data_IF_008335453812
#
_entry.id   IF_008335453812
#
_cell.length_a   1.000
_cell.length_b   1.000
_cell.length_c   1.000
_cell.angle_alpha   90.00
_cell.angle_beta   90.00
_cell.angle_gamma   90.00
#
_symmetry.space_group_name_H-M   'P 1'
#
loop_
_entity.id
_entity.type
_entity.pdbx_description
1 polymer ?
#
# COMPACT_ATOMS: atom_id res chain seq x y z
N UNK A 1 44.58 81.40 -26.31
CA UNK A 1 43.23 80.55 -26.01
C UNK A 1 43.42 79.30 -27.03
N UNK A 2 43.97 78.02 -26.36
CA UNK A 2 43.63 77.12 -27.74
C UNK A 2 43.74 75.68 -27.09
N UNK A 3 43.27 74.77 -27.53
CA UNK A 3 43.62 73.23 -28.11
C UNK A 3 44.30 72.58 -26.83
N UNK A 4 43.61 72.44 -25.85
CA UNK A 4 43.85 70.83 -25.20
C UNK A 4 42.42 70.39 -24.68
N UNK A 5 41.34 69.74 -25.51
CA UNK A 5 40.40 69.38 -25.17
C UNK A 5 39.32 68.24 -25.78
N UNK A 6 39.88 68.07 -26.90
CA UNK A 6 39.25 67.56 -28.14
C UNK A 6 40.25 65.85 -28.33
N UNK A 7 41.31 65.49 -27.58
CA UNK A 7 41.92 64.20 -28.02
C UNK A 7 41.75 63.18 -27.17
N UNK A 8 41.30 63.27 -25.89
CA UNK A 8 41.12 62.39 -24.96
C UNK A 8 39.76 61.49 -25.15
N UNK A 9 38.82 62.32 -25.63
CA UNK A 9 37.34 61.35 -25.78
C UNK A 9 37.74 60.44 -27.36
N UNK A 10 38.08 60.54 -27.88
CA UNK A 10 38.29 59.44 -29.30
C UNK A 10 38.78 58.21 -28.80
N UNK A 11 40.14 58.18 -27.81
CA UNK A 11 40.43 57.11 -27.64
C UNK A 11 40.19 56.22 -26.17
N UNK A 12 38.95 57.17 -25.51
CA UNK A 12 38.31 56.38 -24.76
C UNK A 12 37.03 55.64 -25.37
N UNK A 13 36.56 55.80 -26.77
CA UNK A 13 35.38 55.40 -27.36
C UNK A 13 36.01 54.70 -27.83
N UNK A 14 37.14 54.47 -28.69
CA UNK A 14 37.97 52.90 -29.18
C UNK A 14 38.03 52.15 -28.21
N UNK A 15 38.87 52.40 -27.15
CA UNK A 15 39.18 51.69 -26.01
C UNK A 15 37.88 51.06 -25.64
N UNK A 16 36.54 51.50 -24.99
CA UNK A 16 35.48 50.73 -25.04
C UNK A 16 34.95 50.08 -26.14
N UNK A 17 34.72 50.68 -27.54
CA UNK A 17 34.85 49.70 -28.44
C UNK A 17 35.47 48.26 -28.81
N UNK A 18 37.00 48.09 -28.21
CA UNK A 18 37.45 47.18 -28.33
C UNK A 18 37.34 46.06 -26.99
N UNK A 19 36.38 46.75 -26.13
CA UNK A 19 36.67 45.60 -24.92
C UNK A 19 35.00 45.25 -25.06
N UNK A 20 34.60 45.59 -25.69
CA UNK A 20 33.06 45.25 -26.41
C UNK A 20 32.83 44.19 -27.56
N UNK A 21 34.05 44.18 -27.94
CA UNK A 21 34.89 43.49 -29.29
C UNK A 21 34.72 41.91 -28.75
N UNK A 22 35.88 42.05 -27.62
CA UNK A 22 36.64 41.42 -26.88
C UNK A 22 35.71 40.29 -26.21
N UNK A 23 34.67 41.20 -25.42
CA UNK A 23 33.63 40.19 -24.64
C UNK A 23 32.57 39.68 -25.49
N UNK A 24 31.70 40.34 -26.96
CA UNK A 24 31.38 39.69 -27.95
C UNK A 24 32.10 38.29 -28.33
N UNK A 25 33.43 38.26 -28.56
CA UNK A 25 34.08 37.05 -28.82
C UNK A 25 34.20 36.11 -27.92
N UNK A 26 34.60 36.35 -26.81
CA UNK A 26 34.96 35.31 -25.52
C UNK A 26 33.32 34.64 -25.42
N UNK A 27 32.46 35.92 -25.44
CA UNK A 27 31.30 34.93 -25.44
C UNK A 27 30.38 33.82 -26.18
N UNK A 28 30.85 34.40 -27.72
CA UNK A 28 30.56 33.57 -28.90
C UNK A 28 30.91 32.41 -28.88
N UNK A 29 32.83 32.50 -28.24
CA UNK A 29 33.44 31.19 -28.29
C UNK A 29 32.93 29.88 -27.08
N UNK A 30 32.65 30.83 -26.06
CA UNK A 30 32.00 30.15 -24.89
C UNK A 30 30.73 29.11 -24.86
N UNK A 31 30.03 30.22 -26.03
CA UNK A 31 27.94 29.38 -26.16
C UNK A 31 28.81 28.61 -27.20
N UNK A 32 29.45 28.56 -27.95
CA UNK A 32 30.42 27.35 -29.17
C UNK A 32 30.92 25.88 -28.41
N UNK A 33 31.23 25.89 -27.60
CA UNK A 33 31.86 25.50 -26.79
C UNK A 33 30.94 24.68 -25.60
N UNK A 34 29.98 25.43 -25.29
CA UNK A 34 28.51 24.52 -24.50
C UNK A 34 27.63 23.54 -25.53
N UNK A 35 27.97 24.17 -26.44
CA UNK A 35 26.99 23.15 -27.66
C UNK A 35 27.85 21.88 -27.32
N UNK A 36 28.66 21.54 -27.42
CA UNK A 36 29.41 20.60 -27.21
C UNK A 36 29.29 19.33 -26.25
N UNK A 37 28.85 20.28 -25.30
CA UNK A 37 29.00 19.83 -23.85
C UNK A 37 27.06 19.24 -23.65
N UNK A 38 26.18 19.86 -24.14
CA UNK A 38 24.84 19.70 -24.37
C UNK A 38 24.42 18.18 -24.33
N UNK A 39 25.23 17.13 -25.31
CA UNK A 39 25.01 15.55 -25.36
C UNK A 39 25.28 15.59 -24.11
N UNK A 40 26.78 15.51 -23.45
CA UNK A 40 26.53 14.71 -22.42
C UNK A 40 26.06 15.53 -20.96
N UNK A 41 25.57 16.40 -21.02
CA UNK A 41 24.32 16.97 -19.93
C UNK A 41 23.08 15.92 -20.47
N UNK A 42 22.62 15.88 -21.64
CA UNK A 42 21.39 14.92 -22.26
C UNK A 42 21.65 13.51 -21.81
N UNK A 43 22.89 12.90 -21.86
CA UNK A 43 22.89 11.47 -21.41
C UNK A 43 23.16 11.85 -20.04
N UNK A 44 23.77 12.45 -19.09
CA UNK A 44 24.13 12.34 -17.83
C UNK A 44 22.47 12.48 -17.27
N UNK A 45 21.74 13.70 -17.62
CA UNK A 45 20.20 13.95 -17.41
C UNK A 45 19.65 12.79 -17.59
N UNK A 46 19.77 11.89 -18.79
CA UNK A 46 18.63 10.78 -19.37
C UNK A 46 19.17 9.62 -18.04
N UNK A 47 20.64 9.61 -18.00
CA UNK A 47 20.79 8.20 -17.56
C UNK A 47 21.04 8.21 -15.86
N UNK A 48 20.37 9.53 -15.24
CA UNK A 48 20.26 9.69 -13.87
C UNK A 48 18.74 9.94 -14.00
N UNK A 49 17.91 10.33 -15.36
CA UNK A 49 16.16 9.87 -14.84
C UNK A 49 16.11 8.13 -14.98
N UNK A 50 16.57 7.58 -16.07
CA UNK A 50 16.28 6.24 -16.15
C UNK A 50 16.77 5.61 -14.85
N UNK A 51 18.12 6.25 -14.11
CA UNK A 51 17.89 5.38 -13.03
C UNK A 51 16.98 5.51 -11.89
N UNK A 52 16.71 7.02 -11.33
CA UNK A 52 15.36 7.33 -10.70
C UNK A 52 13.95 6.22 -11.33
N UNK A 53 13.74 6.50 -12.50
CA UNK A 53 13.20 5.64 -13.20
C UNK A 53 12.80 4.10 -12.91
N UNK A 54 14.12 3.57 -12.77
CA UNK A 54 14.73 2.21 -12.42
C UNK A 54 14.43 1.93 -11.27
N UNK A 55 14.69 3.09 -10.16
CA UNK A 55 14.65 2.66 -8.74
C UNK A 55 13.40 3.12 -8.42
N UNK A 56 12.21 3.87 -9.31
CA UNK A 56 10.74 3.46 -9.01
C UNK A 56 10.64 2.33 -10.61
N UNK A 57 10.50 1.04 -10.62
CA UNK A 57 10.43 -0.02 -11.20
C UNK A 57 9.46 -0.52 -10.38
N UNK A 58 8.69 -0.53 -9.25
CA UNK A 58 7.94 -1.06 -8.71
C UNK A 58 6.66 -0.64 -8.58
N UNK A 59 6.83 0.83 -8.61
CA UNK A 59 5.45 1.61 -8.55
C UNK A 59 4.28 1.48 -9.52
N UNK A 60 3.38 1.21 -9.24
CA UNK A 60 2.24 0.75 -10.35
C UNK A 60 2.18 2.56 -11.08
N UNK A 61 1.74 2.48 -12.05
CA UNK A 61 1.36 4.01 -12.74
C UNK A 61 0.46 4.80 -12.12
N UNK A 62 0.44 6.08 -11.37
CA UNK A 62 -0.57 6.92 -11.28
C UNK A 62 -2.20 6.77 -11.69
N UNK A 63 -1.93 6.18 -13.11
CA UNK A 63 -3.46 5.79 -13.94
C UNK A 63 -3.94 4.37 -13.16
N UNK A 64 -3.03 3.72 -12.96
CA UNK A 64 -3.52 2.37 -12.42
C UNK A 64 -3.84 2.43 -11.18
N UNK A 65 -2.96 3.19 -10.53
CA UNK A 65 -3.01 3.35 -8.86
C UNK A 65 -4.97 3.89 -8.97
N UNK A 66 -4.87 4.89 -9.69
CA UNK A 66 -6.43 5.56 -9.47
C UNK A 66 -7.66 4.79 -9.90
N UNK A 67 -7.24 3.73 -10.94
CA UNK A 67 -8.31 2.93 -11.50
C UNK A 67 -8.72 2.01 -10.83
N UNK A 68 -7.83 1.23 -9.82
CA UNK A 68 -7.54 0.30 -8.64
C UNK A 68 -8.57 1.00 -7.42
N UNK A 69 -7.98 2.44 -7.09
CA UNK A 69 -8.94 2.79 -6.02
C UNK A 69 -10.34 2.98 -6.24
N UNK A 70 -10.67 3.75 -7.64
CA UNK A 70 -11.92 3.31 -7.66
C UNK A 70 -13.06 2.00 -7.68
N UNK A 71 -11.98 0.93 -8.16
CA UNK A 71 -12.53 -0.18 -8.14
C UNK A 71 -12.08 -0.85 -6.49
N UNK A 72 -11.69 -0.13 -5.57
CA UNK A 72 -11.97 -0.67 -4.29
C UNK A 72 -12.67 0.29 -3.73
N UNK A 73 -13.04 1.31 -4.30
CA UNK A 73 -14.25 2.24 -3.77
C UNK A 73 -15.95 1.78 -3.95
N UNK A 74 -15.68 1.64 -5.29
CA UNK A 74 -17.10 0.96 -5.62
C UNK A 74 -17.84 -0.44 -5.42
N UNK A 75 -16.60 -1.03 -5.22
CA UNK A 75 -16.79 -2.72 -4.78
C UNK A 75 -17.37 -2.03 -3.03
N UNK A 76 -16.56 -1.18 -2.35
CA UNK A 76 -17.32 -1.54 -1.07
C UNK A 76 -18.66 0.04 -0.63
N UNK A 77 -18.60 0.68 -2.05
CA UNK A 77 -20.31 1.26 -2.00
C UNK A 77 -21.32 0.24 -2.22
N UNK A 78 -20.80 -0.52 -2.84
CA UNK A 78 -21.82 -1.58 -3.27
C UNK A 78 -22.07 -2.62 -2.10
N UNK A 79 -21.29 -2.89 -1.59
CA UNK A 79 -21.24 -4.01 -0.23
C UNK A 79 -22.26 -3.32 0.98
N UNK A 80 -21.92 -2.24 1.14
CA UNK A 80 -22.91 -0.95 1.75
C UNK A 80 -24.44 -1.37 1.88
N UNK A 81 -24.47 -0.94 -0.27
CA UNK A 81 -25.93 -0.60 -0.52
C UNK A 81 -26.52 -2.32 0.00
N UNK A 82 -25.88 -3.21 -0.57
CA UNK A 82 -26.24 -4.71 0.07
C UNK A 82 -26.31 -5.24 1.15
N UNK A 83 -25.82 -4.85 2.09
CA UNK A 83 -25.72 -4.70 3.44
C UNK A 83 -26.93 -3.87 4.42
N UNK A 84 -27.23 -2.65 3.89
CA UNK A 84 -28.32 -1.78 4.06
C UNK A 84 -29.60 -2.60 3.63
N UNK A 85 -29.75 -2.74 2.43
CA UNK A 85 -30.82 -3.40 1.56
C UNK A 85 -31.24 -4.79 2.61
N UNK A 86 -30.56 -5.38 3.50
CA UNK A 86 -30.65 -6.39 3.60
C UNK A 86 -31.02 -6.61 5.03
N UNK A 87 -29.96 -6.04 5.77
CA UNK A 87 -30.27 -6.00 7.20
C UNK A 87 -31.44 -4.72 7.96
N UNK A 88 -31.65 -4.22 7.20
CA UNK A 88 -32.16 -2.70 7.32
C UNK A 88 -33.31 -2.35 6.68
N UNK A 89 -33.33 -2.58 5.19
CA UNK A 89 -33.88 -2.07 4.06
C UNK A 89 -33.51 -0.77 3.55
N UNK A 90 -33.73 0.44 4.66
CA UNK A 90 -33.35 2.00 4.74
C UNK A 90 -32.04 2.42 5.20
N UNK A 91 -31.20 3.07 5.23
CA UNK A 91 -30.25 3.47 5.63
C UNK A 91 -30.62 4.42 7.22
N UNK A 92 -31.99 5.13 7.05
CA UNK A 92 -32.55 5.94 8.12
C UNK A 92 -32.63 5.04 9.68
N UNK A 93 -32.81 3.39 8.94
CA UNK A 93 -32.90 2.31 10.32
C UNK A 93 -31.73 1.68 10.25
N UNK A 94 -30.95 2.24 10.23
CA UNK A 94 -29.60 1.86 10.66
C UNK A 94 -28.91 2.58 11.44
N UNK A 95 -28.56 1.54 12.98
CA UNK A 95 -28.18 2.04 14.01
C UNK A 95 -26.11 2.67 13.73
N UNK A 96 -26.59 3.66 14.47
CA UNK A 96 -25.33 4.44 13.94
C UNK A 96 -23.81 4.12 15.05
N UNK A 97 -23.95 3.45 16.30
CA UNK A 97 -23.26 2.95 16.95
C UNK A 97 -23.46 1.45 17.43
N UNK A 98 -22.28 1.41 18.28
CA UNK A 98 -21.99 -0.02 18.00
C UNK A 98 -23.42 -0.65 19.14
N UNK A 99 -23.67 -1.57 19.07
CA UNK A 99 -24.57 -2.52 20.21
C UNK A 99 -23.54 -2.76 21.77
N UNK A 100 -24.71 -2.05 22.67
CA UNK A 100 -23.83 -2.48 24.30
C UNK A 100 -24.38 -3.51 25.14
N UNK A 101 -24.71 -4.40 24.14
CA UNK A 101 -24.81 -5.79 24.57
C UNK A 101 -25.51 -6.91 23.53
N UNK A 102 -24.95 -8.20 23.87
CA UNK A 102 -24.87 -9.11 23.03
C UNK A 102 -25.89 -9.75 22.12
N UNK A 103 -27.51 -9.35 22.79
CA UNK A 103 -28.59 -9.29 21.58
C UNK A 103 -28.80 -8.20 20.79
N UNK A 104 -28.40 -6.98 21.19
CA UNK A 104 -28.21 -5.92 20.25
C UNK A 104 -27.23 -6.36 19.25
N UNK A 105 -25.69 -6.74 19.52
CA UNK A 105 -25.02 -6.83 18.68
C UNK A 105 -25.26 -8.61 17.45
N UNK A 106 -26.22 -9.41 18.46
CA UNK A 106 -26.51 -10.56 17.46
C UNK A 106 -27.54 -9.67 16.11
N UNK A 107 -28.10 -9.01 16.59
CA UNK A 107 -29.35 -8.41 15.76
C UNK A 107 -28.69 -6.94 14.47
N UNK A 108 -27.62 -6.36 15.28
CA UNK A 108 -27.38 -5.51 14.50
C UNK A 108 -25.57 -5.46 14.63
N UNK A 109 -24.68 -6.44 13.92
CA UNK A 109 -23.28 -6.70 14.20
C UNK A 109 -22.10 -5.57 13.01
N UNK A 110 -22.98 -4.59 12.98
CA UNK A 110 -22.35 -3.71 12.25
C UNK A 110 -22.64 -2.00 13.40
N UNK A 111 -21.53 -1.07 13.31
CA UNK A 111 -21.37 0.82 13.70
C UNK A 111 -20.76 1.40 12.14
N UNK A 112 -21.09 2.67 12.69
CA UNK A 112 -20.68 3.43 11.42
C UNK A 112 -19.69 3.00 11.13
N UNK A 113 -18.55 2.65 12.02
CA UNK A 113 -17.09 2.95 11.32
C UNK A 113 -16.76 1.29 10.39
N UNK A 114 -18.05 0.28 10.09
CA UNK A 114 -18.14 -0.31 9.07
C UNK A 114 -18.34 0.18 7.76
N UNK A 115 -18.73 1.20 7.93
CA UNK A 115 -19.13 1.90 6.79
C UNK A 115 -18.08 3.50 6.11
N UNK A 116 -17.01 3.41 6.55
CA UNK A 116 -16.15 3.92 6.57
C UNK A 116 -14.77 3.06 6.18
N UNK A 117 -14.06 4.41 5.59
CA UNK A 117 -12.86 3.74 4.68
C UNK A 117 -11.83 3.68 6.28
N UNK A 118 -11.15 3.11 6.15
CA UNK A 118 -9.90 3.11 7.41
C UNK A 118 -9.24 3.86 7.21
N UNK A 119 -8.56 4.91 7.78
CA UNK A 119 -7.43 6.37 7.82
C UNK A 119 -6.58 5.83 8.64
N UNK A 120 -5.19 5.63 7.68
CA UNK A 120 -3.88 5.12 8.31
C UNK A 120 -2.93 5.40 7.11
N UNK A 121 -1.82 5.74 7.25
CA UNK A 121 -0.68 6.08 6.75
C UNK A 121 -0.14 4.32 5.92
N UNK A 122 -0.66 4.14 4.90
CA UNK A 122 -0.59 3.31 3.72
C UNK A 122 0.13 3.77 2.32
N UNK A 123 1.56 3.16 1.66
CA UNK A 123 2.03 3.41 0.47
C UNK A 123 1.42 3.00 -0.80
N UNK A 124 0.13 1.88 -0.26
CA UNK A 124 -0.03 1.02 -1.47
C UNK A 124 -1.91 0.91 -1.75
N UNK A 125 -2.47 0.54 -2.07
CA UNK A 125 -3.87 0.46 -1.68
C UNK A 125 -4.24 0.20 -0.55
N UNK A 126 -5.35 0.79 0.04
CA UNK A 126 -6.33 0.15 0.97
C UNK A 126 -7.55 -0.18 0.92
N UNK A 127 -7.45 -1.62 1.37
CA UNK A 127 -8.59 -2.25 0.79
C UNK A 127 -9.08 -3.30 2.14
N UNK A 128 -10.63 -2.72 2.48
CA UNK A 128 -11.32 -4.16 3.13
C UNK A 128 -11.56 -5.47 2.59
N UNK A 129 -10.53 -6.50 3.14
CA UNK A 129 -10.81 -7.93 2.50
C UNK A 129 -11.71 -8.67 4.01
N UNK A 130 -12.75 -9.63 3.01
CA UNK A 130 -13.72 -10.37 3.50
C UNK A 130 -15.11 -9.47 3.56
N UNK A 131 -15.84 -9.78 4.42
CA UNK A 131 -17.47 -9.19 4.48
C UNK A 131 -17.15 -8.15 5.41
N UNK A 132 -17.93 -7.25 5.30
CA UNK A 132 -18.53 -5.75 5.70
C UNK A 132 -18.79 -6.33 7.26
N UNK A 133 -18.18 -5.42 8.15
CA UNK A 133 -18.69 -5.81 9.85
C UNK A 133 -17.83 -6.13 10.26
N UNK A 134 -17.58 -7.02 11.33
CA UNK A 134 -16.82 -7.96 11.74
C UNK A 134 -16.46 -9.45 11.35
N UNK A 135 -15.38 -9.69 11.64
CA UNK A 135 -14.60 -10.63 10.52
C UNK A 135 -13.89 -10.19 9.33
N UNK A 136 -14.32 -9.21 8.57
CA UNK A 136 -13.63 -8.54 7.65
C UNK A 136 -12.32 -7.13 7.65
N UNK A 137 -10.94 -7.61 7.73
CA UNK A 137 -10.24 -6.70 7.82
C UNK A 137 -9.66 -5.61 7.11
N UNK A 138 -9.21 -4.38 7.31
CA UNK A 138 -8.66 -3.40 6.66
C UNK A 138 -6.68 -3.33 6.11
N UNK A 139 -6.43 -4.29 4.76
CA UNK A 139 -5.12 -4.51 4.71
C UNK A 139 -4.91 -3.25 3.55
N UNK A 140 -3.73 -3.40 4.09
CA UNK A 140 -2.53 -2.37 3.15
C UNK A 140 -1.81 -3.06 2.11
N UNK A 141 -1.76 -2.69 0.64
CA UNK A 141 -1.12 -3.69 -0.39
C UNK A 141 -1.95 -5.13 -0.38
N UNK A 142 -3.23 -5.25 -0.56
CA UNK A 142 -3.70 -6.19 -1.31
C UNK A 142 -2.88 -6.21 -2.30
N UNK A 143 -3.07 -5.71 -3.27
CA UNK A 143 -2.55 -6.07 -4.72
C UNK A 143 -0.98 -6.82 -4.62
N UNK A 144 -0.23 -6.52 -3.92
CA UNK A 144 1.20 -7.13 -3.40
C UNK A 144 1.07 -8.68 -2.62
N UNK A 145 -0.16 -8.75 -2.82
CA UNK A 145 -0.40 -10.19 -1.69
C UNK A 145 -0.94 -10.83 -3.16
N UNK A 146 -1.50 -9.97 -4.00
CA UNK A 146 -2.16 -10.71 -5.28
C UNK A 146 -0.82 -10.80 -6.27
N UNK A 147 -0.19 -10.25 -6.32
CA UNK A 147 1.32 -9.92 -7.11
C UNK A 147 2.36 -11.03 -6.81
N UNK A 148 2.33 -11.83 -5.37
CA UNK A 148 3.69 -12.20 -4.47
C UNK A 148 4.25 -13.13 -5.51
N UNK A 149 5.53 -13.20 -5.46
CA UNK A 149 6.43 -14.14 -6.16
C UNK A 149 6.03 -15.49 -5.99
N UNK A 150 6.02 -16.43 -7.27
CA UNK A 150 5.60 -17.22 -7.12
C UNK A 150 6.93 -18.41 -6.78
N UNK A 151 7.90 -17.99 -6.83
CA UNK A 151 8.71 -18.79 -6.48
C UNK A 151 9.33 -18.95 -4.92
N UNK A 152 8.62 -18.19 -4.33
CA UNK A 152 8.55 -18.19 -2.70
C UNK A 152 7.23 -17.90 -1.91
N UNK A 153 7.09 -19.12 -1.06
CA UNK A 153 6.22 -19.11 -0.28
C UNK A 153 5.91 -17.52 0.69
N UNK A 154 4.19 -17.69 0.42
CA UNK A 154 3.45 -16.52 0.75
C UNK A 154 2.54 -17.32 2.66
N UNK A 155 2.85 -16.75 3.56
CA UNK A 155 2.56 -17.48 4.60
C UNK A 155 1.79 -16.52 5.69
N UNK A 156 0.46 -16.81 5.90
CA UNK A 156 -0.60 -15.61 6.36
C UNK A 156 -0.79 -16.43 8.04
N UNK A 157 -0.60 -16.01 8.81
CA UNK A 157 -0.39 -16.48 10.23
C UNK A 157 -2.36 -15.75 10.79
N UNK A 158 -2.88 -15.90 11.21
CA UNK A 158 -4.66 -15.62 11.27
C UNK A 158 -4.69 -16.20 12.63
N UNK A 159 -5.05 -14.71 13.60
CA UNK A 159 -5.39 -15.09 15.01
C UNK A 159 -6.46 -14.68 15.50
N UNK A 160 -7.40 -15.21 16.22
CA UNK A 160 -8.77 -15.04 16.60
C UNK A 160 -10.03 -14.93 15.25
N UNK A 161 -9.86 -16.06 14.92
CA UNK A 161 -10.40 -16.12 13.91
C UNK A 161 -12.36 -16.16 14.12
N UNK A 162 -12.43 -17.17 15.58
CA UNK A 162 -13.65 -16.90 15.70
C UNK A 162 -14.55 -18.34 14.91
N UNK A 163 -15.98 -17.56 14.48
CA UNK A 163 -16.83 -18.60 14.01
C UNK A 163 -17.12 -17.24 12.39
N UNK A 164 -16.21 -16.29 11.90
CA UNK A 164 -16.00 -15.15 11.03
C UNK A 164 -14.80 -15.47 10.38
N UNK A 165 -15.15 -16.32 9.23
CA UNK A 165 -13.77 -16.73 8.65
C UNK A 165 -13.72 -15.89 7.27
N UNK A 166 -14.60 -14.59 6.57
CA UNK A 166 -14.80 -14.12 5.47
C UNK A 166 -13.42 -14.15 5.16
N UNK A 167 -12.25 -13.09 5.70
CA UNK A 167 -10.97 -12.44 5.43
C UNK A 167 -10.21 -13.35 5.34
N UNK A 168 -10.37 -14.48 6.27
CA UNK A 168 -8.95 -16.36 5.28
C UNK A 168 -9.93 -16.92 4.38
N UNK A 169 -10.83 -16.67 3.86
CA UNK A 169 -11.69 -17.03 3.20
C UNK A 169 -11.55 -15.85 1.39
N UNK A 170 -11.21 -14.62 1.58
CA UNK A 170 -10.86 -13.63 0.77
C UNK A 170 -9.39 -13.90 0.74
N UNK A 171 -8.65 -14.01 1.20
CA UNK A 171 -7.21 -13.76 1.50
C UNK A 171 -6.98 -15.03 0.22
N UNK A 172 -7.44 -16.27 0.91
CA UNK A 172 -7.37 -17.64 -0.02
C UNK A 172 -7.88 -17.37 -1.28
N UNK A 173 -8.73 -17.03 -1.67
CA UNK A 173 -9.39 -16.77 -2.62
C UNK A 173 -8.73 -15.82 -3.91
N UNK A 174 -8.18 -14.89 -3.70
CA UNK A 174 -7.05 -14.05 -4.32
C UNK A 174 -6.24 -14.03 -4.01
N UNK A 175 -5.06 -14.84 -3.56
CA UNK A 175 -3.70 -15.39 -3.60
C UNK A 175 -3.52 -16.82 -3.19
N UNK A 176 -2.12 -16.53 -3.72
CA UNK A 176 -1.47 -18.33 -3.75
C UNK A 176 -1.05 -18.40 -2.03
N UNK A 177 -1.56 -17.70 -1.05
CA UNK A 177 -0.83 -17.65 -0.13
C UNK A 177 -1.46 -18.79 0.94
N UNK A 178 -1.10 -19.94 1.92
CA UNK A 178 -1.60 -20.20 3.36
C UNK A 178 -1.81 -20.05 4.40
N UNK A 179 -2.75 -20.04 4.65
CA UNK A 179 -3.34 -19.23 6.31
C UNK A 179 -3.37 -20.62 6.94
N UNK A 180 -2.61 -19.87 7.89
CA UNK A 180 -2.57 -20.78 9.42
C UNK A 180 -3.24 -19.77 10.45
N UNK A 181 -4.42 -20.42 10.86
CA UNK A 181 -5.46 -19.73 11.84
C UNK A 181 -5.51 -20.39 13.19
N UNK A 182 -5.37 -19.63 14.39
CA UNK A 182 -5.69 -19.86 15.62
C UNK A 182 -6.70 -19.59 16.21
N UNK A 183 -6.95 -20.44 17.23
CA UNK A 183 -8.45 -20.06 17.79
C UNK A 183 -8.90 -20.82 18.62
N UNK A 184 -8.66 -19.97 20.39
CA UNK A 184 -9.00 -21.42 21.38
C UNK A 184 -10.28 -22.07 21.74
N UNK A 185 -11.50 -20.79 21.06
CA UNK A 185 -13.24 -20.58 21.16
C UNK A 185 -13.68 -21.99 20.48
N UNK A 186 -13.06 -22.22 19.24
CA UNK A 186 -13.77 -23.12 17.69
C UNK A 186 -12.85 -23.85 17.58
N UNK A 187 -13.17 -24.89 17.26
CA UNK A 187 -12.86 -26.14 16.74
C UNK A 187 -11.98 -26.07 15.33
N UNK A 188 -12.64 -25.08 13.95
CA UNK A 188 -12.06 -25.23 12.89
C UNK A 188 -12.72 -23.74 12.48
N UNK A 189 -12.24 -23.57 11.16
CA UNK A 189 -12.74 -21.72 10.72
C UNK A 189 -14.41 -22.09 10.52
N UNK A 190 -14.66 -20.42 10.41
CA UNK A 190 -16.08 -20.65 10.27
C UNK A 190 -16.54 -20.97 8.86
N UNK A 191 -17.70 -21.02 8.85
CA UNK A 191 -18.42 -21.51 7.17
C UNK A 191 -17.88 -21.22 5.92
N UNK A 192 -17.67 -19.87 5.84
CA UNK A 192 -17.08 -18.84 4.99
C UNK A 192 -15.92 -19.53 4.07
N UNK A 193 -14.96 -20.61 4.64
CA UNK A 193 -13.40 -21.28 4.05
C UNK A 193 -14.18 -22.53 3.39
N UNK A 194 -14.49 -21.97 2.09
CA UNK A 194 -14.48 -23.35 0.97
C UNK A 194 -13.62 -24.24 0.69
N UNK A 195 -14.46 -25.49 0.93
CA UNK A 195 -13.59 -26.68 0.80
C UNK A 195 -12.16 -27.14 0.17
N UNK A 196 -12.50 -26.17 -1.17
CA UNK A 196 -11.20 -26.04 -2.10
C UNK A 196 -10.08 -25.64 -1.73
N UNK A 197 -10.15 -24.85 -0.82
CA UNK A 197 -8.64 -23.99 -0.11
C UNK A 197 -8.16 -25.07 0.81
N UNK A 198 -8.73 -26.07 1.59
CA UNK A 198 -8.39 -26.97 3.16
C UNK A 198 -6.87 -27.27 2.38
N UNK A 199 -6.55 -27.49 1.08
CA UNK A 199 -5.05 -27.63 0.61
C UNK A 199 -4.27 -26.83 1.29
N UNK A 200 -4.66 -25.58 1.61
CA UNK A 200 -3.71 -24.34 2.03
C UNK A 200 -4.49 -23.33 3.31
N UNK A 201 -5.15 -24.14 4.14
CA UNK A 201 -5.85 -23.31 4.55
C UNK A 201 -5.96 -24.19 6.27
N UNK A 202 -5.25 -24.19 7.14
CA UNK A 202 -4.77 -24.60 8.30
C UNK A 202 -5.63 -24.23 9.36
N UNK A 203 -5.78 -24.86 10.10
CA UNK A 203 -6.46 -25.05 11.76
C UNK A 203 -5.79 -25.77 12.63
N UNK A 204 -6.12 -24.46 13.92
CA UNK A 204 -5.96 -25.25 15.19
C UNK A 204 -6.12 -24.55 16.32
N UNK A 205 -6.88 -25.65 17.19
CA UNK A 205 -7.45 -24.86 18.20
C UNK A 205 -6.60 -24.77 19.40
N UNK A 206 -5.90 -23.30 19.38
CA UNK A 206 -4.95 -23.00 20.62
C UNK A 206 -5.10 -21.66 20.72
N UNK A 207 -4.66 -21.45 22.19
CA UNK A 207 -4.83 -20.15 22.50
C UNK A 207 -3.12 -19.15 21.96
N UNK A 208 -3.10 -18.34 21.61
CA UNK A 208 -1.46 -17.40 21.44
C UNK A 208 -1.29 -16.57 22.78
N UNK A 209 -0.12 -16.79 22.75
CA UNK A 209 0.61 -16.16 24.58
C UNK A 209 1.77 -15.56 24.23
N UNK A 210 2.45 -14.95 25.20
CA UNK A 210 3.48 -14.59 25.23
C UNK A 210 4.47 -16.18 25.73
N UNK A 211 3.96 -16.97 26.86
CA UNK A 211 4.92 -17.84 26.43
C UNK A 211 4.17 -19.00 26.87
N UNK A 212 4.81 -20.25 25.55
CA UNK A 212 3.50 -21.81 25.33
C UNK A 212 3.34 -22.51 27.12
N UNK A 213 2.29 -22.70 27.04
CA UNK A 213 1.63 -23.38 28.37
C UNK A 213 0.79 -24.46 27.25
N UNK A 214 1.53 -25.34 27.06
CA UNK A 214 0.84 -26.98 26.91
C UNK A 214 -0.23 -27.41 27.83
N UNK A 215 -0.35 -27.17 29.14
CA UNK A 215 -1.01 -28.09 30.40
C UNK A 215 -2.27 -27.46 30.89
N UNK A 216 -2.77 -26.73 29.62
CA UNK A 216 -4.04 -26.05 29.15
C UNK A 216 -5.08 -26.70 28.48
N UNK A 217 -6.66 -26.65 28.34
CA UNK A 217 -7.51 -27.33 27.11
C UNK A 217 -8.02 -26.40 26.81
N UNK A 218 -8.18 -25.34 26.12
CA UNK A 218 -7.20 -25.95 24.93
C UNK A 218 -5.50 -24.99 25.11
N UNK A 219 -4.59 -26.02 24.71
CA UNK A 219 -3.42 -24.97 24.81
C UNK A 219 -2.88 -23.90 24.46
N UNK A 220 -1.91 -23.52 24.91
CA UNK A 220 -1.57 -22.00 24.55
C UNK A 220 0.11 -21.78 24.00
N UNK A 221 -0.11 -21.50 23.01
CA UNK A 221 1.48 -21.10 22.24
C UNK A 221 1.80 -19.67 21.87
N UNK A 222 3.30 -19.47 22.16
CA UNK A 222 4.39 -18.72 21.78
C UNK A 222 3.67 -18.55 20.12
N UNK A 223 3.84 -17.40 19.69
CA UNK A 223 4.05 -17.37 17.98
C UNK A 223 5.34 -18.03 17.51
N UNK A 224 6.63 -18.26 18.30
CA UNK A 224 7.43 -18.49 17.31
C UNK A 224 7.50 -20.41 17.61
N UNK A 225 6.97 -20.95 18.64
CA UNK A 225 6.97 -22.07 19.15
C UNK A 225 5.57 -22.83 17.95
N UNK A 226 4.62 -21.57 17.74
CA UNK A 226 3.83 -21.83 16.38
C UNK A 226 4.17 -21.90 15.04
N UNK A 227 5.01 -21.16 15.50
CA UNK A 227 6.03 -21.31 13.54
C UNK A 227 7.21 -22.60 13.33
N UNK A 228 8.15 -22.28 14.71
CA UNK A 228 8.54 -24.14 14.73
C UNK A 228 7.83 -25.19 14.27
N UNK A 229 6.64 -25.12 14.83
CA UNK A 229 5.87 -26.63 14.65
C UNK A 229 5.47 -26.57 13.08
N UNK A 230 5.23 -25.29 12.52
CA UNK A 230 4.83 -25.63 10.98
C UNK A 230 5.96 -25.65 10.48
N UNK A 231 7.63 -25.31 10.78
CA UNK A 231 8.54 -25.77 9.68
C UNK A 231 8.91 -24.20 9.23
N UNK A 232 8.47 -22.91 9.81
CA UNK A 232 8.95 -21.86 9.49
C UNK A 232 9.68 -21.25 10.20
N UNK A 233 11.13 -20.79 9.52
CA UNK A 233 12.15 -19.90 10.77
C UNK A 233 12.06 -18.49 10.41
N UNK A 234 11.29 -17.93 9.85
CA UNK A 234 11.33 -16.41 9.96
C UNK A 234 10.24 -15.87 10.63
N UNK A 235 10.94 -14.46 11.04
CA UNK A 235 9.91 -13.15 10.74
C UNK A 235 10.89 -11.60 10.62
#
# INVERSE_FOLDING_TARGET
MGHMAMTHNRRILQMFCLASAVVFIFGTLHFRTEQANVHSVSEFASSKASNLVNMHGSQKTMVRSMVRSESVWAKTVNRRHEIIAADWGDVSEMPLYSAVDRVSFDAHPYNIWDFMPASYNCPWDVERIGRMGDGGKWVCGMSRYEDYPKDRECVIYSFGVCDESSFEQEMLSRTKCAVWAYDFSVVDFGKQVDSKHRDRAYFKQVGVTGTTNTTQNPPYYSIADLMEMNGHDYV
#
